data_IF_484258240109
#
_entry.id   IF_484258240109
#
_cell.length_a   1.000
_cell.length_b   1.000
_cell.length_c   1.000
_cell.angle_alpha   90.00
_cell.angle_beta   90.00
_cell.angle_gamma   90.00
#
_symmetry.space_group_name_H-M   'P 1'
#
loop_
_entity.id
_entity.type
_entity.pdbx_description
1 polymer ?
#
# COMPACT_ATOMS: atom_id res chain seq x y z
N UNK A 1 -6.33 -18.72 -11.98
CA UNK A 1 -6.54 -18.84 -10.62
C UNK A 1 -5.46 -18.90 -10.01
N UNK A 2 -4.55 -17.60 -9.71
CA UNK A 2 -3.69 -17.24 -8.95
C UNK A 2 -4.17 -16.24 -8.61
N UNK A 3 -4.55 -15.91 -7.22
CA UNK A 3 -3.77 -15.88 -5.82
C UNK A 3 -4.53 -16.57 -4.76
N UNK A 4 -3.65 -17.29 -3.85
CA UNK A 4 -4.39 -17.08 -2.76
C UNK A 4 -3.75 -16.09 -1.82
N UNK A 5 -5.31 -15.46 -1.25
CA UNK A 5 -5.47 -13.58 -0.47
C UNK A 5 -3.80 -13.73 0.46
N UNK A 6 -2.93 -12.93 -0.17
CA UNK A 6 -1.82 -13.15 0.86
C UNK A 6 -1.49 -12.28 2.34
N UNK A 7 -2.64 -13.22 3.32
CA UNK A 7 -2.93 -12.11 4.60
C UNK A 7 -1.94 -11.57 5.63
N UNK A 8 -0.38 -12.17 5.33
CA UNK A 8 0.32 -11.72 6.10
C UNK A 8 1.00 -10.11 5.11
N UNK A 9 0.63 -9.91 3.65
CA UNK A 9 1.18 -8.96 3.26
C UNK A 9 -0.30 -7.54 3.35
N UNK A 10 -1.52 -8.62 4.21
CA UNK A 10 -2.52 -7.44 3.72
C UNK A 10 -2.56 -6.80 5.48
N UNK A 11 -2.09 -7.99 6.52
CA UNK A 11 -1.47 -7.74 7.59
C UNK A 11 -0.48 -6.37 8.10
N UNK A 12 0.18 -6.56 7.23
CA UNK A 12 1.67 -5.32 7.45
C UNK A 12 1.11 -4.17 6.37
N UNK A 13 0.59 -4.70 5.31
CA UNK A 13 0.34 -3.05 4.73
C UNK A 13 -0.59 -2.35 5.58
N UNK A 14 -1.73 -2.81 6.22
CA UNK A 14 -2.65 -2.23 7.13
C UNK A 14 -2.05 -1.78 8.62
N UNK A 15 -0.77 -2.26 8.61
CA UNK A 15 -0.23 -1.76 9.69
C UNK A 15 0.54 -0.46 9.59
N UNK A 16 0.99 -0.63 8.43
CA UNK A 16 2.19 0.34 8.02
C UNK A 16 1.40 1.75 7.82
N UNK A 17 0.05 1.38 6.63
CA UNK A 17 -0.58 2.60 6.64
C UNK A 17 -0.88 3.45 7.19
N UNK A 18 -1.72 2.53 8.51
CA UNK A 18 -2.61 2.97 9.60
C UNK A 18 -1.65 3.76 10.49
N UNK A 19 -0.18 3.10 10.71
CA UNK A 19 0.65 4.01 11.51
C UNK A 19 1.64 5.29 11.07
N UNK A 20 1.47 5.21 9.36
CA UNK A 20 1.69 6.51 9.04
C UNK A 20 0.62 7.39 8.60
N UNK A 21 -0.59 6.97 9.22
CA UNK A 21 -1.63 8.03 9.23
C UNK A 21 -2.67 8.30 8.11
N UNK A 22 -1.88 7.21 7.50
CA UNK A 22 -3.45 6.37 6.32
C UNK A 22 -4.77 6.98 6.95
N UNK A 23 -6.38 7.48 6.06
CA UNK A 23 -7.77 6.86 6.56
C UNK A 23 -7.59 6.18 6.63
N UNK A 24 -8.21 4.88 7.51
CA UNK A 24 -8.70 3.55 7.81
C UNK A 24 -9.24 2.87 6.30
N UNK A 25 -9.86 3.51 5.90
CA UNK A 25 -11.08 2.88 4.81
C UNK A 25 -10.10 2.82 3.30
N UNK A 26 -9.24 3.39 3.67
CA UNK A 26 -8.49 3.96 2.34
C UNK A 26 -7.04 2.75 2.42
N UNK A 27 -6.42 2.36 3.84
CA UNK A 27 -5.72 1.52 4.40
C UNK A 27 -6.01 0.32 4.19
N UNK A 28 -7.44 0.18 4.27
CA UNK A 28 -8.25 -1.27 4.32
C UNK A 28 -7.89 -1.47 2.87
N UNK A 29 -8.60 -0.79 2.01
CA UNK A 29 -8.80 -0.73 0.56
C UNK A 29 -7.48 -1.10 -0.22
N UNK A 30 -6.54 -0.47 0.30
CA UNK A 30 -5.27 -0.47 -0.47
C UNK A 30 -4.08 -1.96 0.08
N UNK A 31 -4.49 -2.08 1.54
CA UNK A 31 -4.17 -3.59 1.81
C UNK A 31 -4.38 -4.67 1.31
N UNK A 32 -6.10 -4.69 0.44
CA UNK A 32 -6.60 -5.58 -0.58
C UNK A 32 -5.94 -5.52 -1.73
N UNK A 33 -5.42 -4.54 -2.28
CA UNK A 33 -4.81 -4.41 -3.50
C UNK A 33 -4.06 -5.04 -3.11
N UNK A 34 -2.40 -4.51 -2.29
CA UNK A 34 -1.67 -5.47 -2.05
C UNK A 34 -1.53 -6.89 -1.45
N UNK A 35 -2.45 -7.61 -1.12
CA UNK A 35 -2.68 -8.59 -1.23
C UNK A 35 -3.20 -9.58 -1.72
N UNK A 36 -3.34 -9.08 -2.73
CA UNK A 36 -3.59 -9.96 -4.38
C UNK A 36 -2.81 -9.38 -5.35
N UNK A 37 -1.42 -8.59 -5.24
CA UNK A 37 -0.50 -8.64 -5.68
C UNK A 37 -0.09 -9.60 -6.35
N UNK A 38 0.37 -9.51 -7.63
CA UNK A 38 0.91 -10.99 -8.59
C UNK A 38 1.92 -10.49 -9.07
N UNK A 39 3.16 -10.55 -8.86
CA UNK A 39 4.55 -10.04 -8.97
C UNK A 39 5.26 -10.62 -10.60
N UNK A 40 4.58 -11.49 -11.04
CA UNK A 40 3.93 -12.19 -12.33
C UNK A 40 3.67 -11.48 -13.74
N UNK A 41 2.78 -10.34 -13.13
CA UNK A 41 2.03 -9.71 -14.24
C UNK A 41 2.71 -8.46 -14.28
N UNK A 42 2.59 -7.74 -15.40
CA UNK A 42 2.70 -5.84 -15.23
C UNK A 42 2.08 -5.33 -14.30
N UNK A 43 2.22 -4.59 -13.77
CA UNK A 43 1.85 -3.51 -12.62
C UNK A 43 1.33 -4.25 -11.45
N UNK A 44 1.76 -5.20 -11.42
CA UNK A 44 1.62 -6.41 -10.43
C UNK A 44 0.21 -7.07 -10.36
N UNK A 45 -0.14 -7.30 -11.74
CA UNK A 45 -1.70 -7.26 -12.12
C UNK A 45 -2.98 -6.67 -11.51
N UNK A 46 -2.65 -5.76 -10.93
CA UNK A 46 -3.54 -4.22 -10.83
C UNK A 46 -4.22 -3.55 -11.77
N UNK A 47 -5.61 -3.19 -11.43
CA UNK A 47 -6.12 -2.73 -12.57
C UNK A 47 -6.12 -1.22 -12.30
N UNK A 48 -6.48 -0.14 -13.13
CA UNK A 48 -5.98 1.42 -13.20
C UNK A 48 -6.83 1.82 -11.82
N UNK A 49 -7.90 1.07 -11.23
CA UNK A 49 -8.17 1.39 -10.28
C UNK A 49 -8.02 1.15 -8.83
N UNK A 50 -7.52 -0.04 -8.78
CA UNK A 50 -6.66 -0.33 -8.09
C UNK A 50 -5.28 0.51 -7.31
N UNK A 51 -4.41 0.63 -9.03
CA UNK A 51 -3.68 1.47 -8.97
C UNK A 51 -3.83 3.00 -8.05
N UNK A 52 -4.90 3.33 -8.81
CA UNK A 52 -5.72 4.28 -8.07
C UNK A 52 -5.66 4.61 -6.92
N UNK A 53 -6.01 3.72 -6.11
CA UNK A 53 -6.80 3.36 -4.52
C UNK A 53 -5.01 3.63 -3.68
N UNK A 54 -3.82 2.77 -4.70
CA UNK A 54 -2.76 2.54 -4.02
C UNK A 54 -2.40 3.93 -3.62
N UNK A 55 -1.97 4.31 -5.28
CA UNK A 55 -1.62 5.79 -5.16
C UNK A 55 -2.29 7.32 -4.08
N UNK A 56 -3.41 6.98 -4.25
CA UNK A 56 -4.12 7.69 -2.82
C UNK A 56 -3.73 7.50 -1.50
N UNK A 57 -3.47 5.97 -1.06
CA UNK A 57 -3.05 5.89 0.01
C UNK A 57 -1.10 6.38 0.37
N UNK A 58 -0.39 6.55 -0.72
CA UNK A 58 0.81 6.68 -0.44
C UNK A 58 0.99 8.56 -0.69
N UNK A 59 -0.26 8.85 -0.80
CA UNK A 59 -0.20 10.58 -0.68
C UNK A 59 -0.15 10.69 0.85
N UNK A 60 -1.41 10.26 1.41
CA UNK A 60 -1.32 10.10 3.19
C UNK A 60 -0.50 9.67 3.50
N UNK A 61 0.40 8.70 3.60
CA UNK A 61 1.54 8.00 4.04
C UNK A 61 2.39 8.88 3.68
N UNK A 62 2.92 9.60 2.92
CA UNK A 62 4.10 10.51 2.79
C UNK A 62 3.89 11.83 3.53
N UNK A 63 2.89 12.35 3.13
CA UNK A 63 2.74 13.26 3.98
C UNK A 63 2.54 13.21 5.50
N UNK A 64 2.72 12.22 5.60
CA UNK A 64 2.97 11.76 7.88
C UNK A 64 4.37 11.13 7.77
N UNK A 65 4.87 10.97 6.78
CA UNK A 65 6.59 10.73 7.36
C UNK A 65 7.27 11.77 7.71
N UNK A 66 8.00 11.61 9.12
CA UNK A 66 8.88 12.68 9.59
C UNK A 66 9.67 13.01 8.27
N UNK A 67 10.31 14.00 7.95
CA UNK A 67 10.82 14.46 6.86
C UNK A 67 12.42 13.76 7.00
N UNK A 68 12.79 13.10 5.82
CA UNK A 68 13.97 12.41 5.93
C UNK A 68 15.17 13.05 6.38
N UNK A 69 15.76 12.19 7.49
CA UNK A 69 16.74 13.03 8.33
C UNK A 69 18.07 13.74 7.08
N UNK A 70 18.20 14.69 7.13
CA UNK A 70 19.20 15.10 6.24
C UNK A 70 20.58 14.48 6.92
N UNK A 71 21.03 13.86 6.06
CA UNK A 71 22.54 13.01 5.89
C UNK A 71 23.33 14.35 5.59
N UNK A 72 23.79 14.70 7.19
CA UNK A 72 24.83 15.66 6.87
C UNK A 72 26.21 15.21 6.60
N UNK A 73 26.90 15.29 6.06
CA UNK A 73 28.51 14.40 5.21
C UNK A 73 29.13 14.66 5.94
#
# INVERSE_FOLDING_TARGET
MSDNFKQNLYDASLKALTEGGVPEELAIKASQVVANDDASRFDLGRSPEDQHIVNQAMVHYWANQPEPLEVTE
#
